data_IF_605741334746
#
_entry.id   IF_605741334746
#
_cell.length_a   1.000
_cell.length_b   1.000
_cell.length_c   1.000
_cell.angle_alpha   90.00
_cell.angle_beta   90.00
_cell.angle_gamma   90.00
#
_symmetry.space_group_name_H-M   'P 1'
#
loop_
_entity.id
_entity.type
_entity.pdbx_description
1 polymer ?
#
# COMPACT_ATOMS: atom_id res chain seq x y z
N UNK A 1 1.47 -2.48 -10.47
CA UNK A 1 0.39 -1.04 -9.47
C UNK A 1 -0.25 0.26 -10.49
N UNK A 2 -0.07 0.22 -11.42
CA UNK A 2 -0.77 1.22 -12.96
C UNK A 2 -2.36 0.76 -12.62
N UNK A 3 -2.28 -0.24 -13.44
CA UNK A 3 -3.26 -1.34 -13.88
C UNK A 3 -4.35 -2.02 -12.83
N UNK A 4 -3.83 -2.26 -11.51
CA UNK A 4 -4.42 -2.69 -10.81
C UNK A 4 -5.12 -1.24 -9.55
N UNK A 5 -4.76 0.14 -9.46
CA UNK A 5 -5.33 1.33 -9.23
C UNK A 5 -6.33 1.60 -10.28
N UNK A 6 -5.94 1.64 -11.51
CA UNK A 6 -7.38 1.52 -12.75
C UNK A 6 -8.07 0.63 -13.04
N UNK A 7 -8.49 -0.30 -12.43
CA UNK A 7 -9.13 -1.22 -12.03
C UNK A 7 -8.67 -2.67 -13.92
N UNK A 8 -7.77 -1.80 -14.64
CA UNK A 8 -7.21 -2.11 -16.41
C UNK A 8 -6.65 -3.91 -15.59
N UNK A 9 -6.73 -4.52 -14.71
CA UNK A 9 -5.73 -5.37 -14.49
C UNK A 9 -6.32 -6.86 -15.63
N UNK A 10 -4.76 -7.48 -16.40
CA UNK A 10 -5.09 -8.15 -17.68
C UNK A 10 -5.19 -9.78 -16.90
N UNK A 11 -4.63 -10.16 -15.72
CA UNK A 11 -5.00 -11.25 -15.05
C UNK A 11 -6.18 -11.12 -14.08
N UNK A 12 -7.21 -12.02 -14.72
CA UNK A 12 -8.47 -12.20 -14.17
C UNK A 12 -8.67 -13.22 -13.18
N UNK A 13 -7.57 -13.71 -12.13
CA UNK A 13 -7.65 -13.87 -11.25
C UNK A 13 -8.37 -13.47 -9.81
N UNK A 14 -9.28 -14.09 -8.78
CA UNK A 14 -9.91 -13.82 -8.33
C UNK A 14 -8.78 -13.04 -7.02
N UNK A 15 -7.23 -13.46 -7.18
CA UNK A 15 -6.15 -12.96 -6.35
C UNK A 15 -5.95 -11.26 -6.81
N UNK A 16 -6.06 -11.27 -8.12
CA UNK A 16 -5.47 -10.48 -8.73
C UNK A 16 -6.64 -9.07 -8.99
N UNK A 17 -7.65 -9.42 -8.73
CA UNK A 17 -8.86 -8.62 -9.46
C UNK A 17 -9.46 -7.89 -7.67
N UNK A 18 -8.92 -9.13 -6.89
CA UNK A 18 -9.72 -8.34 -5.49
C UNK A 18 -8.00 -7.43 -4.54
N UNK A 19 -7.26 -7.78 -5.17
CA UNK A 19 -6.36 -6.49 -5.21
C UNK A 19 -6.32 -5.53 -5.41
N UNK A 20 -6.88 -5.46 -7.59
CA UNK A 20 -6.96 -4.39 -7.61
C UNK A 20 -8.43 -3.32 -7.01
N UNK A 21 -9.40 -4.18 -6.69
CA UNK A 21 -10.69 -3.37 -6.01
C UNK A 21 -10.37 -2.92 -4.52
N UNK A 22 -9.08 -3.47 -3.95
CA UNK A 22 -8.69 -3.06 -2.61
C UNK A 22 -7.84 -1.85 -2.86
N UNK A 23 -6.72 -1.72 -3.89
CA UNK A 23 -5.93 -0.54 -4.45
C UNK A 23 -6.80 0.34 -5.01
N UNK A 24 -7.71 0.03 -5.50
CA UNK A 24 -8.71 1.30 -6.06
C UNK A 24 -9.61 2.18 -4.70
N UNK A 25 -10.07 1.06 -3.66
CA UNK A 25 -10.56 1.98 -2.65
C UNK A 25 -9.88 2.71 -2.02
N UNK A 26 -8.43 2.14 -1.72
CA UNK A 26 -8.12 2.77 -0.47
C UNK A 26 -7.28 4.13 -1.31
N UNK A 27 -6.93 4.22 -2.72
CA UNK A 27 -6.88 5.53 -3.50
C UNK A 27 -8.15 6.42 -3.72
N UNK A 28 -8.90 6.29 -3.58
CA UNK A 28 -9.97 6.74 -3.92
C UNK A 28 -10.54 7.58 -1.90
N UNK A 29 -10.75 6.53 -1.40
CA UNK A 29 -10.54 6.68 0.10
C UNK A 29 -9.89 8.15 0.66
N UNK A 30 -8.70 7.95 0.25
CA UNK A 30 -7.13 8.88 0.44
C UNK A 30 -6.95 10.02 -0.22
N UNK A 31 -8.11 10.06 -1.36
CA UNK A 31 -8.03 11.34 -2.42
C UNK A 31 -9.15 12.15 -2.04
N UNK A 32 -10.61 11.67 -1.11
CA UNK A 32 -11.94 11.88 -0.78
C UNK A 32 -11.53 12.59 0.61
N UNK A 33 -10.40 11.98 1.64
CA UNK A 33 -10.94 12.38 3.01
C UNK A 33 -9.66 12.22 3.63
N UNK A 34 -8.35 12.56 2.90
CA UNK A 34 -6.43 12.19 3.38
C UNK A 34 -6.51 11.20 4.08
N UNK A 35 -8.00 10.00 3.94
CA UNK A 35 -7.51 8.56 4.74
C UNK A 35 -8.03 7.61 4.23
N UNK A 36 -6.98 6.70 3.87
CA UNK A 36 -7.30 5.07 2.94
C UNK A 36 -8.08 4.27 3.81
N UNK A 37 -8.68 5.10 4.90
CA UNK A 37 -9.23 3.74 5.94
C UNK A 37 -11.13 4.53 5.92
N UNK A 38 -11.70 5.24 5.22
CA UNK A 38 -12.67 6.07 5.64
C UNK A 38 -13.86 4.92 6.05
N UNK A 39 -13.55 4.04 5.82
CA UNK A 39 -14.77 3.09 6.25
C UNK A 39 -16.10 2.35 5.02
N UNK A 40 -15.44 3.18 3.57
CA UNK A 40 -16.31 2.72 2.37
C UNK A 40 -15.69 2.18 1.80
N UNK A 41 -16.36 1.50 0.77
CA UNK A 41 -15.58 0.55 -0.26
C UNK A 41 -15.78 -0.97 0.63
N UNK A 42 -14.65 -1.27 -0.15
CA UNK A 42 -14.43 -3.19 0.11
C UNK A 42 -13.39 -3.33 0.90
N UNK A 43 -14.56 -4.20 2.13
CA UNK A 43 -13.28 -4.50 3.40
C UNK A 43 -12.06 -4.73 2.96
N UNK A 44 -11.19 -4.40 3.73
CA UNK A 44 -9.46 -4.42 4.28
C UNK A 44 -8.74 -4.20 4.65
N UNK A 45 -7.92 -3.99 5.01
CA UNK A 45 -7.05 -4.28 6.17
C UNK A 45 -6.85 -2.39 6.74
N UNK A 46 -6.62 -2.24 7.52
CA UNK A 46 -5.96 -1.00 8.44
C UNK A 46 -4.94 -0.78 8.06
N UNK A 47 -4.83 0.46 6.71
CA UNK A 47 -3.27 1.09 6.80
C UNK A 47 -3.08 2.18 7.48
N UNK A 48 -2.10 1.16 8.76
CA UNK A 48 -2.23 2.64 9.90
C UNK A 48 -1.14 3.55 8.71
N UNK A 49 -0.84 5.09 9.52
CA UNK A 49 -0.21 5.79 8.93
C UNK A 49 1.31 5.52 9.78
N UNK A 50 2.13 5.98 8.67
CA UNK A 50 3.50 5.62 8.96
C UNK A 50 4.25 6.96 9.85
N UNK A 51 4.62 6.56 11.21
CA UNK A 51 5.73 7.49 11.86
C UNK A 51 6.59 7.03 12.09
N UNK A 52 8.04 7.63 12.71
CA UNK A 52 8.75 7.17 13.82
C UNK A 52 8.56 5.67 14.79
N UNK A 53 8.04 6.20 15.62
CA UNK A 53 6.85 4.96 16.50
C UNK A 53 6.18 3.53 15.97
N UNK A 54 6.11 3.79 15.03
CA UNK A 54 5.56 3.02 14.12
C UNK A 54 5.52 2.99 12.40
N UNK A 55 6.80 2.62 12.37
CA UNK A 55 7.06 2.16 11.12
C UNK A 55 7.13 1.13 10.87
N UNK A 56 5.66 0.99 9.90
CA UNK A 56 4.91 -0.39 9.24
C UNK A 56 4.82 0.44 7.80
N UNK A 57 4.42 -0.39 7.14
CA UNK A 57 4.03 -0.36 5.32
C UNK A 57 3.26 -1.40 5.50
N UNK A 58 2.09 -1.27 4.04
CA UNK A 58 0.80 -1.91 3.57
C UNK A 58 1.51 -2.80 2.70
N UNK A 59 1.75 -3.99 2.53
CA UNK A 59 2.01 -4.96 1.82
C UNK A 59 0.80 -4.93 1.09
N UNK A 60 0.98 -4.91 -0.44
CA UNK A 60 -0.29 -5.03 -1.58
C UNK A 60 0.25 -6.59 -2.29
N UNK A 61 -0.98 -7.34 -2.00
CA UNK A 61 -0.43 -8.90 -2.38
C UNK A 61 -1.64 -9.54 -2.49
N UNK A 62 -2.11 -9.36 -3.86
CA UNK A 62 -3.36 -10.45 -3.99
C UNK A 62 -4.03 -11.41 -2.60
N UNK A 63 -3.13 -12.47 -2.01
CA UNK A 63 -3.48 -13.27 -1.62
C UNK A 63 -3.39 -13.05 0.24
N UNK A 64 -2.73 -11.86 0.23
CA UNK A 64 -1.71 -11.42 1.45
C UNK A 64 -1.23 -9.82 1.31
N UNK A 65 -2.39 -9.41 1.18
CA UNK A 65 -2.65 -7.49 2.02
C UNK A 65 -2.61 -7.62 3.60
N UNK A 66 -1.59 -7.35 4.20
CA UNK A 66 -1.57 -7.13 5.36
C UNK A 66 -0.22 -5.86 5.99
N UNK A 67 -0.68 -5.64 7.02
CA UNK A 67 0.87 -4.69 7.28
C UNK A 67 1.56 -5.36 7.81
N UNK A 68 3.21 -4.50 7.43
CA UNK A 68 4.25 -5.54 7.84
C UNK A 68 5.42 -4.57 8.32
N UNK A 69 6.13 -4.89 9.44
CA UNK A 69 7.29 -4.14 9.55
C UNK A 69 8.38 -3.27 8.36
N UNK A 70 8.34 -1.85 8.45
CA UNK A 70 9.25 -1.40 7.47
C UNK A 70 10.52 -1.58 7.76
N UNK A 71 11.05 -2.76 7.41
CA UNK A 71 12.64 -3.02 7.27
C UNK A 71 13.19 -3.30 5.81
N UNK A 72 12.51 -2.81 5.01
CA UNK A 72 12.60 -3.05 3.54
C UNK A 72 14.13 -2.13 3.24
N UNK A 73 14.84 -2.93 2.85
CA UNK A 73 16.34 -1.88 2.74
C UNK A 73 16.76 -1.05 3.10
N UNK A 74 16.32 -1.25 4.73
CA UNK A 74 16.62 -0.29 5.82
C UNK A 74 18.39 -0.04 5.23
N UNK A 75 19.25 -0.80 5.52
CA UNK A 75 20.83 -0.47 5.33
C UNK A 75 21.26 0.38 4.28
N UNK A 76 20.92 -0.23 2.84
CA UNK A 76 20.88 0.46 1.88
C UNK A 76 20.51 1.67 1.90
N UNK A 77 18.81 2.05 2.01
CA UNK A 77 18.71 3.53 2.83
C UNK A 77 19.25 4.48 3.59
N UNK A 78 19.38 3.72 4.54
CA UNK A 78 20.14 4.48 5.83
C UNK A 78 22.18 5.22 4.84
N UNK A 79 22.23 4.00 4.09
CA UNK A 79 23.41 4.56 3.71
C UNK A 79 23.37 5.33 1.98
N UNK A 80 22.79 5.66 1.39
CA UNK A 80 21.80 6.71 0.83
C UNK A 80 21.95 7.93 1.57
N UNK A 81 21.34 7.47 2.56
CA UNK A 81 20.49 8.91 3.48
C UNK A 81 21.78 9.34 4.05
N UNK A 82 22.63 8.73 4.22
CA UNK A 82 24.03 9.23 4.91
C UNK A 82 24.60 9.87 4.13
N UNK A 83 24.80 9.95 2.61
CA UNK A 83 25.56 10.51 1.87
C UNK A 83 24.81 11.35 0.88
N UNK A 84 23.73 12.42 1.07
CA UNK A 84 22.98 13.14 0.18
C UNK A 84 23.75 13.84 -0.83
N UNK A 85 24.65 13.98 -0.76
CA UNK A 85 25.33 14.74 -2.20
C UNK A 85 25.93 13.99 -3.22
N UNK A 86 26.10 12.90 -3.29
CA UNK A 86 26.74 11.80 -4.63
C UNK A 86 25.42 12.37 -5.41
#
# INVERSE_FOLDING_TARGET
EISFVYGQVQNQSTAALNLSTIMIHYWVSFANNLDPNDGKGSARPSWPQYTLNNRVILQLKGANTTVIPDNYRDKQIKLINSNPLL
#
